data_IF_682358710574
#
_entry.id   IF_682358710574
#
_cell.length_a   1.000
_cell.length_b   1.000
_cell.length_c   1.000
_cell.angle_alpha   90.00
_cell.angle_beta   90.00
_cell.angle_gamma   90.00
#
_symmetry.space_group_name_H-M   'P 1'
#
loop_
_entity.id
_entity.type
_entity.pdbx_description
1 polymer ?
#
# COMPACT_ATOMS: atom_id res chain seq x y z
N UNK A 1 15.23 21.00 -7.26
CA UNK A 1 15.46 19.38 -7.20
C UNK A 1 14.07 19.43 -7.13
N UNK A 2 13.07 18.64 -8.67
CA UNK A 2 11.90 18.46 -8.88
C UNK A 2 11.51 17.47 -7.99
N UNK A 3 10.11 17.12 -7.59
CA UNK A 3 9.51 16.98 -6.67
C UNK A 3 9.22 15.65 -7.19
N UNK A 4 8.92 14.79 -6.82
CA UNK A 4 8.12 13.39 -7.13
C UNK A 4 7.85 12.45 -6.29
N UNK A 5 6.60 11.79 -6.80
CA UNK A 5 5.46 10.64 -5.98
C UNK A 5 5.63 9.48 -6.59
N UNK A 6 5.92 8.45 -5.71
CA UNK A 6 4.95 7.07 -5.95
C UNK A 6 3.28 6.99 -5.88
N UNK A 7 2.97 6.63 -6.80
CA UNK A 7 1.37 6.12 -7.06
C UNK A 7 1.42 4.55 -6.69
N UNK A 8 0.66 4.05 -5.63
CA UNK A 8 0.65 2.69 -5.40
C UNK A 8 -0.73 2.16 -5.31
N UNK A 9 -1.43 1.78 -5.74
CA UNK A 9 -2.69 0.51 -5.56
C UNK A 9 -2.57 -0.72 -5.17
N UNK A 10 -3.91 -1.07 -4.16
CA UNK A 10 -4.20 -2.69 -3.91
C UNK A 10 -4.41 -2.70 -5.10
N UNK A 11 -4.54 -4.12 -5.85
CA UNK A 11 -4.55 -5.08 -6.67
C UNK A 11 -4.56 -6.22 -6.41
N UNK A 12 -5.39 -7.27 -7.43
CA UNK A 12 -5.47 -8.72 -7.14
C UNK A 12 -6.54 -8.77 -5.76
N UNK A 13 -6.93 -7.96 -5.55
CA UNK A 13 -8.46 -7.98 -4.68
C UNK A 13 -9.66 -8.73 -5.04
N UNK A 14 -9.59 -8.67 -6.56
CA UNK A 14 -11.50 -8.87 -7.10
C UNK A 14 -12.07 -7.48 -7.52
N UNK A 15 -11.53 -6.66 -7.41
CA UNK A 15 -12.30 -5.60 -7.40
C UNK A 15 -12.70 -5.23 -9.24
N UNK A 16 -11.81 -5.60 -10.02
CA UNK A 16 -12.47 -5.92 -11.43
C UNK A 16 -11.91 -4.77 -11.96
N UNK A 17 -10.77 -3.94 -11.57
CA UNK A 17 -10.30 -2.68 -12.64
C UNK A 17 -9.19 -2.06 -12.17
N UNK A 18 -7.99 -3.59 -12.12
CA UNK A 18 -6.78 -3.69 -12.21
C UNK A 18 -5.84 -3.56 -13.48
N UNK A 19 -6.87 -3.97 -14.76
CA UNK A 19 -6.16 -3.31 -16.20
C UNK A 19 -5.72 -2.25 -16.32
N UNK A 20 -7.21 -1.25 -15.72
CA UNK A 20 -7.37 -0.19 -16.18
C UNK A 20 -6.50 0.91 -15.21
N UNK A 21 -6.38 0.67 -13.69
CA UNK A 21 -5.57 1.38 -12.62
C UNK A 21 -4.00 1.10 -13.02
N UNK A 22 -3.19 -0.26 -13.50
CA UNK A 22 -2.12 -0.61 -13.62
C UNK A 22 -1.68 0.49 -15.25
N UNK A 23 -2.60 1.28 -15.87
CA UNK A 23 -1.88 1.94 -17.10
C UNK A 23 -1.78 3.48 -16.37
N UNK A 24 -1.38 3.91 -14.99
CA UNK A 24 -1.80 5.03 -14.12
C UNK A 24 -1.04 5.20 -12.80
N UNK A 25 -0.70 3.83 -12.55
CA UNK A 25 0.11 3.90 -11.22
C UNK A 25 1.55 3.63 -11.61
N UNK A 26 2.41 3.24 -10.43
CA UNK A 26 3.93 3.31 -10.21
C UNK A 26 4.44 1.91 -9.87
N UNK A 27 3.65 1.50 -8.96
CA UNK A 27 3.99 0.66 -7.89
C UNK A 27 2.01 -0.45 -7.58
N UNK A 28 2.51 -1.48 -7.83
CA UNK A 28 1.08 -2.29 -7.14
C UNK A 28 1.48 -3.22 -5.96
N UNK A 29 0.26 -2.56 -4.77
CA UNK A 29 0.39 -3.84 -3.76
C UNK A 29 -0.50 -5.24 -4.12
N UNK A 30 0.08 -6.26 -4.22
CA UNK A 30 -1.00 -7.23 -4.70
C UNK A 30 -1.09 -8.01 -3.44
N UNK A 31 -2.44 -8.32 -3.78
CA UNK A 31 -3.26 -9.37 -2.93
C UNK A 31 -2.65 -10.95 -2.73
N UNK A 32 -1.95 -11.89 -1.33
CA UNK A 32 -1.00 -12.34 -0.83
C UNK A 32 -1.71 -14.00 -0.75
N UNK A 33 -3.13 -13.87 -0.70
CA UNK A 33 -4.53 -14.79 -0.98
C UNK A 33 -4.64 -15.37 0.56
N UNK A 34 -4.08 -14.75 1.32
CA UNK A 34 -4.91 -14.56 3.00
C UNK A 34 -6.21 -13.56 2.95
N UNK A 35 -6.33 -12.37 2.29
CA UNK A 35 -7.41 -11.53 2.80
C UNK A 35 -8.58 -11.71 1.00
N UNK A 36 -7.87 -11.66 0.56
CA UNK A 36 -7.85 -11.71 -1.16
C UNK A 36 -7.59 -12.53 -2.22
N UNK A 37 -7.97 -12.54 -3.54
CA UNK A 37 -7.03 -12.97 -4.33
C UNK A 37 -6.41 -14.58 -3.97
N UNK A 38 -6.00 -15.55 -5.16
CA UNK A 38 -5.51 -16.54 -5.10
C UNK A 38 -4.11 -17.09 -6.10
N UNK A 39 -3.56 -17.94 -6.04
CA UNK A 39 -2.24 -18.01 -7.06
C UNK A 39 -2.77 -17.74 -8.51
N UNK A 40 -3.90 -17.79 -8.86
CA UNK A 40 -4.35 -17.83 -10.52
C UNK A 40 -4.29 -16.00 -10.58
N UNK A 41 -5.02 -15.26 -9.43
CA UNK A 41 -5.20 -13.75 -9.00
C UNK A 41 -3.37 -13.44 -9.33
N UNK A 42 -2.65 -13.53 -8.57
CA UNK A 42 -1.57 -13.35 -8.09
C UNK A 42 -0.33 -13.59 -9.15
N UNK A 43 -0.75 -14.49 -10.20
CA UNK A 43 0.08 -14.36 -11.25
C UNK A 43 -0.52 -13.81 -12.32
N UNK A 44 -1.82 -13.52 -12.61
CA UNK A 44 -2.52 -12.28 -13.47
C UNK A 44 -2.08 -11.00 -13.18
N UNK A 45 -2.41 -10.93 -11.77
CA UNK A 45 -1.78 -9.15 -11.66
C UNK A 45 -0.03 -9.00 -12.03
N UNK A 46 0.41 -9.91 -11.30
CA UNK A 46 2.21 -9.53 -11.98
C UNK A 46 2.03 -9.82 -13.22
N UNK A 47 1.66 -10.64 -14.06
CA UNK A 47 1.59 -10.39 -15.57
C UNK A 47 1.09 -9.08 -16.05
N UNK A 48 0.30 -8.63 -15.55
CA UNK A 48 -0.36 -7.50 -16.09
C UNK A 48 0.50 -6.11 -15.29
N UNK A 49 1.29 -6.34 -14.08
CA UNK A 49 2.20 -5.49 -13.82
C UNK A 49 3.53 -5.28 -14.91
N UNK A 50 3.31 -6.55 -14.81
CA UNK A 50 5.35 -6.54 -15.84
C UNK A 50 5.20 -5.71 -17.21
N UNK A 51 3.59 -6.24 -18.02
CA UNK A 51 3.26 -5.64 -19.14
C UNK A 51 3.73 -4.21 -18.99
N UNK A 52 3.26 -3.24 -18.34
CA UNK A 52 2.85 -1.92 -17.76
C UNK A 52 3.60 -1.35 -17.20
N UNK A 53 5.28 -2.26 -16.74
CA UNK A 53 6.18 -1.81 -15.94
C UNK A 53 6.22 -1.16 -14.98
N UNK A 54 5.15 -2.09 -14.13
CA UNK A 54 4.68 -1.20 -12.83
C UNK A 54 5.26 -1.95 -11.94
N UNK A 55 6.33 -1.54 -10.87
CA UNK A 55 6.77 -2.14 -9.60
C UNK A 55 5.68 -2.92 -9.14
N UNK A 56 6.18 -4.48 -8.55
CA UNK A 56 5.65 -5.48 -7.82
C UNK A 56 5.84 -4.86 -6.15
N UNK A 57 4.47 -5.31 -5.70
CA UNK A 57 4.66 -5.21 -4.05
C UNK A 57 4.05 -6.41 -3.32
N UNK A 58 4.47 -6.78 -2.46
CA UNK A 58 3.42 -7.85 -1.44
C UNK A 58 2.97 -7.31 -0.41
N UNK A 59 1.34 -7.51 -0.82
CA UNK A 59 0.17 -7.08 0.12
C UNK A 59 -0.56 -8.22 1.31
N UNK A 60 0.77 -8.28 1.88
CA UNK A 60 0.21 -9.44 2.97
C UNK A 60 -1.08 -9.36 4.46
N UNK A 61 -2.02 -9.29 4.54
CA UNK A 61 -2.78 -9.12 5.38
C UNK A 61 -3.47 -10.94 6.13
N UNK A 62 -4.21 -10.12 7.43
CA UNK A 62 -4.79 -11.46 8.33
C UNK A 62 -5.95 -12.07 7.10
N UNK A 63 -5.68 -13.20 7.40
CA UNK A 63 -6.15 -14.17 6.96
C UNK A 63 -7.70 -14.69 7.16
N UNK A 64 -8.05 -13.47 6.69
CA UNK A 64 -10.17 -12.96 7.19
C UNK A 64 -10.85 -13.00 5.99
N UNK A 65 -10.52 -13.26 5.04
CA UNK A 65 -11.52 -13.38 3.55
C UNK A 65 -13.12 -12.78 3.67
N UNK A 66 -13.85 -13.08 5.24
CA UNK A 66 -15.16 -12.47 5.09
C UNK A 66 -14.96 -11.65 5.32
N UNK A 67 -14.21 -10.60 5.95
CA UNK A 67 -14.44 -9.01 6.54
C UNK A 67 -12.83 -8.84 5.60
N UNK A 68 -12.13 -9.18 4.70
CA UNK A 68 -11.53 -8.94 3.40
C UNK A 68 -10.14 -8.07 4.49
N UNK A 69 -9.69 -8.71 5.58
CA UNK A 69 -8.67 -8.83 6.15
C UNK A 69 -8.70 -7.41 7.33
N UNK A 70 -9.64 -6.83 6.93
CA UNK A 70 -10.18 -5.90 7.95
C UNK A 70 -10.18 -5.98 9.68
N UNK A 71 -10.69 -7.05 10.03
CA UNK A 71 -10.90 -7.45 11.32
C UNK A 71 -9.41 -6.95 12.05
N UNK A 72 -9.42 -6.80 13.15
CA UNK A 72 -8.22 -7.13 13.91
C UNK A 72 -7.94 -8.40 14.90
N UNK A 73 -6.95 -8.90 14.58
CA UNK A 73 -7.07 -10.22 15.09
C UNK A 73 -6.00 -10.23 16.43
N UNK A 74 -6.49 -10.77 17.19
CA UNK A 74 -5.12 -10.87 18.51
C UNK A 74 -3.91 -11.84 18.66
N UNK A 75 -3.15 -11.90 17.51
CA UNK A 75 -1.89 -12.21 16.76
C UNK A 75 -0.75 -12.34 17.97
N UNK A 76 0.07 -13.44 17.93
CA UNK A 76 1.29 -12.91 18.89
C UNK A 76 2.11 -11.89 18.00
N UNK A 77 3.48 -12.04 17.89
CA UNK A 77 4.20 -11.33 17.14
C UNK A 77 4.88 -12.18 16.61
N UNK A 78 4.90 -13.38 16.93
CA UNK A 78 5.69 -14.42 16.29
C UNK A 78 4.95 -15.48 14.98
N UNK A 79 3.69 -15.06 15.48
CA UNK A 79 2.67 -15.54 14.28
C UNK A 79 2.28 -14.30 13.49
N UNK A 80 2.06 -13.26 13.60
CA UNK A 80 2.42 -11.99 13.02
C UNK A 80 3.66 -12.06 12.15
N UNK A 81 4.79 -12.49 12.34
CA UNK A 81 6.03 -12.31 11.68
C UNK A 81 5.83 -13.75 10.59
N UNK A 82 5.54 -14.88 10.84
CA UNK A 82 5.18 -16.07 10.27
C UNK A 82 4.63 -15.67 9.25
N UNK A 83 3.06 -14.92 9.31
CA UNK A 83 1.96 -14.13 8.34
C UNK A 83 2.06 -13.42 7.13
N UNK A 84 3.37 -12.89 7.49
CA UNK A 84 4.44 -12.09 6.64
C UNK A 84 4.68 -12.54 5.56
N UNK A 85 5.92 -13.38 6.58
CA UNK A 85 6.91 -13.92 5.57
C UNK A 85 6.41 -15.04 4.38
N UNK A 86 5.37 -15.95 5.25
CA UNK A 86 4.88 -16.44 4.40
C UNK A 86 4.35 -15.67 3.18
N UNK A 87 3.23 -15.20 3.18
CA UNK A 87 2.85 -13.92 2.09
C UNK A 87 3.50 -13.58 1.44
N UNK A 88 4.18 -13.17 1.87
CA UNK A 88 5.54 -12.25 0.64
C UNK A 88 6.13 -13.19 -0.25
N UNK A 89 6.74 -14.25 0.57
CA UNK A 89 7.54 -15.83 -0.38
C UNK A 89 6.63 -15.39 -1.12
N UNK A 90 5.68 -16.45 -0.45
CA UNK A 90 4.64 -16.64 -1.76
C UNK A 90 4.33 -15.78 -3.01
N UNK A 91 4.35 -14.52 -2.74
CA UNK A 91 4.36 -13.83 -3.78
C UNK A 91 6.02 -14.03 -4.91
N UNK A 92 6.70 -14.09 -4.14
CA UNK A 92 8.18 -14.37 -4.23
C UNK A 92 8.04 -14.86 -5.58
N UNK A 93 7.77 -16.59 -5.30
CA UNK A 93 7.82 -17.31 -6.40
C UNK A 93 6.85 -16.99 -7.39
N UNK A 94 6.33 -16.03 -7.97
CA UNK A 94 5.76 -15.54 -9.01
C UNK A 94 6.42 -14.46 -9.58
N UNK A 95 6.81 -13.39 -9.01
CA UNK A 95 7.32 -12.42 -9.42
C UNK A 95 8.28 -11.80 -8.48
N UNK A 96 9.04 -10.29 -9.30
CA UNK A 96 10.00 -9.87 -8.34
C UNK A 96 9.48 -8.74 -7.63
N UNK A 97 9.52 -9.49 -6.08
CA UNK A 97 8.64 -7.95 -5.45
C UNK A 97 9.96 -7.35 -4.94
N UNK A 98 9.80 -6.01 -5.22
CA UNK A 98 10.38 -5.05 -4.29
C UNK A 98 9.96 -4.23 -3.41
N UNK A 99 8.67 -4.30 -3.38
CA UNK A 99 7.84 -3.53 -1.85
C UNK A 99 7.46 -4.65 -1.12
N UNK A 100 6.94 -4.08 0.14
CA UNK A 100 5.76 -4.87 1.27
C UNK A 100 5.03 -3.69 1.83
N UNK A 101 3.53 -3.78 1.38
CA UNK A 101 2.38 -2.49 2.33
C UNK A 101 1.59 -3.92 2.91
N UNK A 102 1.49 -3.67 4.36
CA UNK A 102 0.74 -5.11 4.75
C UNK A 102 -0.68 -4.26 4.54
N UNK A 103 -2.13 -5.00 4.37
CA UNK A 103 -3.49 -4.92 4.06
C UNK A 103 -3.97 -4.59 5.78
N UNK A 104 -5.28 -3.53 4.60
CA UNK A 104 -6.03 -3.64 6.26
C UNK A 104 -5.78 -3.49 7.86
N UNK A 105 -6.07 -4.14 8.37
CA UNK A 105 -6.33 -4.32 10.03
C UNK A 105 -4.87 -4.63 10.51
N UNK A 106 -4.15 -5.35 9.67
CA UNK A 106 -2.42 -5.22 9.56
C UNK A 106 -1.79 -4.22 9.54
N UNK A 107 -1.97 -3.70 8.84
CA UNK A 107 -1.57 -2.06 8.10
C UNK A 107 -1.80 -1.31 9.67
N UNK A 108 -2.98 -1.13 9.59
CA UNK A 108 -3.78 -0.08 11.29
C UNK A 108 -3.12 -0.35 12.50
N UNK A 109 -3.05 -1.86 12.58
CA UNK A 109 -2.42 -1.90 13.92
C UNK A 109 -0.57 -1.97 14.01
N UNK A 110 -0.21 -2.33 12.65
CA UNK A 110 1.45 -1.88 12.40
C UNK A 110 1.94 0.08 12.29
N UNK A 111 0.38 0.39 12.21
CA UNK A 111 0.94 1.61 12.48
C UNK A 111 0.73 2.18 13.72
N UNK A 112 0.78 1.92 14.71
CA UNK A 112 -0.03 2.64 16.19
C UNK A 112 1.08 1.62 17.22
N UNK A 113 0.90 0.24 16.63
CA UNK A 113 1.79 -0.90 18.17
C UNK A 113 2.93 -1.15 17.72
N UNK A 114 3.85 -0.55 18.30
CA UNK A 114 5.37 -0.69 18.26
C UNK A 114 5.73 -2.49 17.77
N UNK A 115 5.09 -3.11 19.12
CA UNK A 115 5.43 -4.75 18.98
C UNK A 115 5.23 -5.71 17.53
N UNK A 116 3.83 -5.03 16.80
CA UNK A 116 3.21 -5.62 15.85
C UNK A 116 4.07 -5.07 14.71
N UNK A 117 4.55 -3.86 14.56
CA UNK A 117 5.42 -2.81 13.45
C UNK A 117 6.77 -3.47 13.64
N UNK A 118 7.39 -4.39 14.47
CA UNK A 118 8.66 -4.54 15.08
C UNK A 118 8.55 -6.00 14.55
N UNK A 119 7.48 -6.80 14.17
CA UNK A 119 7.13 -8.14 14.08
C UNK A 119 6.74 -8.76 12.17
N UNK A 120 6.48 -7.23 11.63
CA UNK A 120 6.46 -6.79 10.41
C UNK A 120 7.81 -6.29 9.42
N UNK A 121 8.11 -5.72 10.37
CA UNK A 121 10.03 -5.27 9.56
C UNK A 121 10.62 -6.43 10.10
N UNK A 122 10.77 -6.89 11.09
CA UNK A 122 11.46 -7.87 11.09
C UNK A 122 11.21 -8.97 9.91
N UNK A 123 9.82 -9.39 9.82
CA UNK A 123 9.74 -10.47 8.42
C UNK A 123 10.18 -9.68 7.37
N UNK A 124 9.94 -9.09 6.94
CA UNK A 124 9.86 -8.13 5.66
C UNK A 124 12.08 -8.54 5.52
N UNK A 125 12.55 -7.90 6.82
CA UNK A 125 13.88 -7.75 6.46
C UNK A 125 14.40 -9.31 6.45
N UNK A 126 14.08 -9.92 7.19
CA UNK A 126 14.53 -12.24 7.10
C UNK A 126 13.78 -12.52 6.40
N UNK A 127 12.74 -11.41 4.86
CA UNK A 127 12.93 -12.22 3.48
C UNK A 127 14.08 -11.59 2.64
N UNK A 128 14.03 -10.39 2.73
CA UNK A 128 15.25 -9.48 2.06
C UNK A 128 14.99 -8.23 2.68
N UNK A 129 16.26 -7.68 2.81
CA UNK A 129 16.90 -6.91 2.98
C UNK A 129 16.98 -5.56 2.45
N UNK A 130 16.72 -6.22 1.27
CA UNK A 130 16.57 -5.08 0.10
C UNK A 130 14.96 -4.48 -0.44
N UNK A 131 14.09 -5.23 0.19
CA UNK A 131 12.90 -5.01 0.21
C UNK A 131 12.45 -3.43 0.44
N UNK A 132 11.71 -2.42 0.28
CA UNK A 132 11.32 -1.50 0.86
C UNK A 132 9.76 -1.61 1.97
N UNK A 133 9.64 -0.93 2.77
CA UNK A 133 8.05 -0.90 3.47
C UNK A 133 7.58 0.34 3.11
N UNK A 134 5.93 0.37 2.45
CA UNK A 134 5.25 1.15 2.11
C UNK A 134 4.27 1.26 3.34
N UNK A 135 4.88 2.44 4.38
CA UNK A 135 3.82 2.47 5.62
C UNK A 135 3.18 3.94 5.93
N UNK A 136 2.45 4.25 6.68
CA UNK A 136 1.48 5.07 6.99
C UNK A 136 2.71 6.37 7.73
N UNK A 137 2.72 7.38 6.92
CA UNK A 137 4.15 8.64 7.49
C UNK A 137 3.66 8.64 9.27
N UNK A 138 4.74 8.88 9.46
CA UNK A 138 4.84 9.07 10.78
C UNK A 138 4.86 7.73 12.23
N UNK A 139 4.40 6.77 11.31
CA UNK A 139 3.75 5.30 12.44
C UNK A 139 4.77 4.90 13.10
N UNK A 140 4.70 3.66 13.65
CA UNK A 140 5.51 2.73 14.45
C UNK A 140 6.05 2.03 13.40
N UNK A 141 5.07 1.45 12.30
CA UNK A 141 6.09 0.83 11.13
C UNK A 141 6.65 1.51 10.57
N UNK A 142 7.09 2.89 10.27
CA UNK A 142 8.08 3.33 9.55
C UNK A 142 9.20 3.38 10.56
N UNK A 143 9.09 3.88 12.22
CA UNK A 143 10.03 3.71 13.05
C UNK A 143 10.85 2.10 12.81
N UNK A 144 9.78 1.36 13.14
CA UNK A 144 10.46 -0.22 13.39
C UNK A 144 11.42 -0.47 11.69
N UNK A 145 10.58 -0.52 10.37
CA UNK A 145 11.32 -0.49 9.48
C UNK A 145 12.63 0.02 9.19
N UNK A 146 13.05 1.26 9.81
CA UNK A 146 14.14 2.35 9.84
C UNK A 146 15.31 1.47 10.92
N UNK A 147 14.33 1.02 11.79
CA UNK A 147 15.72 0.07 13.26
C UNK A 147 15.89 -0.65 12.25
N UNK A 148 15.13 -1.77 11.58
CA UNK A 148 16.11 -2.72 11.45
C UNK A 148 16.73 -2.72 10.01
N UNK A 149 17.24 -1.36 9.34
CA UNK A 149 17.75 -0.78 8.54
C UNK A 149 16.92 -1.21 7.11
N UNK A 150 15.94 -1.42 6.82
CA UNK A 150 15.02 -1.47 5.48
C UNK A 150 14.52 0.15 5.05
N UNK A 151 14.77 -0.04 3.93
CA UNK A 151 13.98 1.42 3.26
C UNK A 151 12.64 1.71 3.39
N UNK A 152 12.50 2.88 3.86
CA UNK A 152 10.84 3.03 4.49
C UNK A 152 10.16 4.39 3.44
N UNK A 153 8.98 3.94 2.69
CA UNK A 153 8.28 4.80 1.71
C UNK A 153 6.96 5.14 2.77
N UNK A 154 7.23 6.62 2.55
CA UNK A 154 6.12 7.30 3.94
C UNK A 154 5.21 7.51 2.91
N UNK A 155 4.09 6.51 3.54
CA UNK A 155 2.67 6.55 2.29
C UNK A 155 1.63 7.53 3.17
N UNK A 156 0.68 8.41 2.42
CA UNK A 156 -0.46 8.84 2.43
C UNK A 156 -1.49 8.36 1.40
N UNK A 157 -2.54 8.76 1.61
CA UNK A 157 -3.67 8.62 0.81
C UNK A 157 -4.50 10.03 0.40
N UNK A 158 -4.71 9.58 -0.64
CA UNK A 158 -5.15 10.69 -1.18
C UNK A 158 -7.23 11.02 -0.95
N UNK A 159 -7.43 9.53 -0.76
CA UNK A 159 -9.02 9.30 -0.98
C UNK A 159 -9.28 9.29 0.68
N UNK A 160 -8.95 9.17 1.90
CA UNK A 160 -8.94 8.90 2.97
C UNK A 160 -8.59 10.37 3.93
N UNK A 161 -9.45 10.45 4.93
CA UNK A 161 -9.61 11.41 6.05
C UNK A 161 -8.96 10.81 7.22
N UNK A 162 -8.29 11.77 7.88
CA UNK A 162 -7.05 11.43 9.38
C UNK A 162 -7.54 12.06 10.18
N UNK A 163 -6.89 11.84 11.24
CA UNK A 163 -7.61 12.39 12.81
C UNK A 163 -5.79 13.01 13.31
N UNK A 164 -6.77 14.15 13.81
CA UNK A 164 -5.37 14.70 14.57
C UNK A 164 -4.08 14.60 14.78
N UNK A 165 -3.86 13.11 14.80
CA UNK A 165 -3.08 11.97 15.14
C UNK A 165 -1.89 11.52 14.41
N UNK A 166 -2.72 11.93 13.24
CA UNK A 166 -2.03 11.61 11.57
C UNK A 166 -2.75 10.06 11.85
N UNK A 167 -3.08 9.33 12.37
CA UNK A 167 -3.99 8.30 12.26
C UNK A 167 -5.58 8.24 11.10
N UNK A 168 -5.25 7.07 10.23
CA UNK A 168 -6.08 7.39 9.21
C UNK A 168 -7.81 7.12 10.04
N UNK A 169 -8.74 7.79 9.42
CA UNK A 169 -10.15 7.71 10.27
C UNK A 169 -10.83 6.14 9.82
N UNK A 170 -11.36 5.31 10.78
CA UNK A 170 -11.90 3.98 10.45
C UNK A 170 -12.22 3.82 9.71
N UNK A 171 -12.81 3.13 8.26
CA UNK A 171 -13.61 3.03 7.29
C UNK A 171 -15.07 3.19 7.49
N UNK A 172 -15.18 2.52 8.84
CA UNK A 172 -16.94 2.60 8.86
C UNK A 172 -17.60 3.82 9.25
N UNK A 173 -16.90 5.16 9.72
CA UNK A 173 -16.76 6.23 10.50
C UNK A 173 -17.45 6.98 9.19
N UNK A 174 -18.11 7.80 9.71
CA UNK A 174 -18.63 8.46 8.70
C UNK A 174 -17.82 9.84 8.13
N UNK A 175 -17.65 9.59 6.99
CA UNK A 175 -16.75 10.83 5.66
C UNK A 175 -14.78 10.85 6.35
N UNK A 176 -14.65 8.72 6.55
CA UNK A 176 -13.56 8.38 6.61
C UNK A 176 -12.94 8.20 4.90
N UNK A 177 -13.61 8.48 4.13
CA UNK A 177 -13.59 8.40 2.50
C UNK A 177 -13.98 9.85 2.43
N UNK A 178 -12.86 9.93 1.16
CA UNK A 178 -13.22 11.35 0.22
C UNK A 178 -13.83 10.94 -0.61
N UNK A 179 -15.22 11.44 -1.22
CA UNK A 179 -15.80 11.04 -2.48
C UNK A 179 -15.84 12.49 -3.62
N UNK A 180 -15.33 13.61 -3.08
CA UNK A 180 -14.93 14.51 -3.72
C UNK A 180 -13.76 14.37 -4.12
N UNK A 181 -13.58 14.16 -5.69
CA UNK A 181 -12.28 14.01 -6.20
C UNK A 181 -11.43 14.97 -6.31
N UNK A 182 -12.11 16.95 -6.44
CA UNK A 182 -10.85 18.03 -6.15
C UNK A 182 -10.47 18.29 -5.21
N UNK A 183 -11.19 17.59 -3.74
CA UNK A 183 -10.78 17.89 -2.25
C UNK A 183 -10.00 16.43 -2.28
N UNK A 184 -9.47 15.64 -2.58
CA UNK A 184 -9.22 14.64 -2.70
C UNK A 184 -7.76 14.50 -3.45
N UNK A 185 -7.96 15.25 -4.28
CA UNK A 185 -6.68 15.78 -5.49
C UNK A 185 -5.59 16.83 -4.72
N UNK A 186 -6.41 18.36 -4.37
CA UNK A 186 -5.65 18.80 -3.21
C UNK A 186 -5.49 18.30 -2.35
N UNK A 187 -5.87 17.47 -1.25
CA UNK A 187 -5.13 16.93 -0.43
C UNK A 187 -3.86 16.02 -0.74
N UNK A 188 -3.86 15.30 -1.69
CA UNK A 188 -2.87 14.57 -2.65
C UNK A 188 -1.27 15.40 -2.70
N UNK A 189 -1.83 16.30 -3.67
CA UNK A 189 -1.03 17.70 -3.81
C UNK A 189 -0.42 18.63 -2.55
N UNK A 190 -1.10 18.94 -1.50
CA UNK A 190 -0.41 19.16 -0.24
C UNK A 190 0.34 18.29 0.06
N UNK A 191 0.02 16.77 0.40
CA UNK A 191 0.77 15.47 0.91
C UNK A 191 2.46 15.70 0.24
N UNK A 192 2.34 15.63 -1.04
CA UNK A 192 3.38 15.77 -1.26
C UNK A 192 4.22 16.79 -1.55
N UNK A 193 3.77 18.08 -1.83
CA UNK A 193 4.61 19.02 -1.41
C UNK A 193 5.07 18.94 0.37
N UNK A 194 4.44 18.38 1.18
CA UNK A 194 5.10 17.46 2.63
C UNK A 194 5.96 17.07 2.63
N UNK A 195 6.23 15.95 1.56
CA UNK A 195 7.52 15.51 1.54
C UNK A 195 6.85 13.74 1.60
N UNK A 196 6.03 13.92 0.75
CA UNK A 196 5.07 12.20 1.41
C UNK A 196 6.26 11.54 0.12
N UNK A 197 6.35 10.19 0.23
CA UNK A 197 7.42 9.44 -0.59
C UNK A 197 6.08 8.61 -1.67
N UNK A 198 5.17 8.39 -1.19
CA UNK A 198 3.95 7.52 -1.84
C UNK A 198 2.86 7.73 -1.63
N UNK A 199 1.61 7.53 -2.86
CA UNK A 199 0.11 8.01 -2.16
C UNK A 199 -0.26 6.65 -3.08
N UNK A 200 -0.98 6.17 -1.81
CA UNK A 200 -2.30 5.03 -1.87
C UNK A 200 -3.71 5.74 -2.62
N UNK A 201 -4.01 4.83 -3.32
CA UNK A 201 -5.34 4.81 -4.17
C UNK A 201 -6.00 3.96 -4.24
N UNK A 202 -6.98 3.52 -3.32
CA UNK A 202 -7.74 2.35 -3.66
C UNK A 202 -8.67 1.71 -4.59
N UNK A 203 -8.20 0.79 -5.42
CA UNK A 203 -8.89 0.08 -5.75
C UNK A 203 -10.42 -0.13 -6.11
N UNK A 204 -10.88 -0.41 -4.63
CA UNK A 204 -12.33 -0.56 -4.87
C UNK A 204 -13.33 0.06 -4.38
N UNK A 205 -13.36 1.15 -4.77
CA UNK A 205 -14.63 2.22 -5.48
C UNK A 205 -15.05 2.55 -6.47
N UNK A 206 -15.94 2.57 -6.78
CA UNK A 206 -16.78 3.21 -8.12
C UNK A 206 -16.26 4.09 -8.90
N UNK A 207 -15.57 5.14 -8.44
CA UNK A 207 -14.51 5.99 -8.69
C UNK A 207 -13.02 6.02 -8.78
N UNK A 208 -12.83 5.00 -8.15
CA UNK A 208 -10.96 4.65 -8.36
C UNK A 208 -10.24 4.98 -9.53
N UNK A 209 -10.65 4.54 -10.62
CA UNK A 209 -10.10 4.47 -11.96
C UNK A 209 -10.10 5.69 -12.36
N UNK A 210 -11.38 6.69 -12.31
CA UNK A 210 -11.52 7.97 -12.60
C UNK A 210 -11.04 9.20 -11.88
N UNK A 211 -10.70 9.19 -10.42
CA UNK A 211 -9.79 9.22 -9.50
C UNK A 211 -8.06 9.05 -9.39
N UNK A 212 -7.75 8.15 -9.68
CA UNK A 212 -6.47 7.75 -10.09
C UNK A 212 -5.94 8.33 -11.50
N UNK A 213 -6.81 8.42 -12.80
CA UNK A 213 -6.08 9.02 -14.25
C UNK A 213 -6.21 10.52 -13.89
N UNK A 214 -7.01 11.00 -13.38
CA UNK A 214 -7.12 12.73 -12.72
C UNK A 214 -6.52 12.89 -11.88
N UNK A 215 -5.49 12.27 -11.05
CA UNK A 215 -4.71 12.44 -10.05
C UNK A 215 -3.78 12.25 -10.66
N UNK A 216 -3.12 11.56 -11.77
CA UNK A 216 -1.83 11.42 -12.58
C UNK A 216 -1.92 12.26 -13.26
N UNK A 217 -2.99 13.24 -13.86
CA UNK A 217 -2.60 14.11 -14.98
C UNK A 217 -2.64 15.10 -13.85
N UNK A 218 -2.89 15.48 -12.75
CA UNK A 218 -3.03 17.37 -11.99
C UNK A 218 -1.48 16.74 -11.11
N UNK A 219 -0.93 15.69 -10.94
CA UNK A 219 0.63 15.93 -10.47
C UNK A 219 1.43 16.24 -11.50
N UNK A 220 1.37 15.68 -12.84
CA UNK A 220 2.14 15.65 -13.56
C UNK A 220 1.81 17.23 -14.07
N UNK A 221 0.67 17.90 -14.12
CA UNK A 221 0.58 19.60 -14.71
C UNK A 221 0.88 20.08 -13.41
N UNK A 222 1.32 19.79 -12.32
CA UNK A 222 1.95 20.42 -11.34
C UNK A 222 3.33 20.21 -11.50
N UNK A 223 4.52 19.74 -11.98
CA UNK A 223 5.46 19.65 -12.28
C UNK A 223 6.18 18.55 -11.35
N UNK A 224 5.10 17.58 -10.91
CA UNK A 224 5.68 16.61 -10.48
C UNK A 224 6.05 15.18 -10.98
N UNK A 225 6.98 14.96 -10.75
CA UNK A 225 7.42 13.10 -11.61
C UNK A 225 6.83 12.40 -11.01
N UNK A 226 5.96 11.37 -11.46
CA UNK A 226 5.83 10.24 -11.54
C UNK A 226 6.29 8.83 -11.32
N UNK A 227 7.00 8.40 -10.29
CA UNK A 227 8.00 7.28 -10.69
C UNK A 227 7.95 6.55 -8.96
N UNK A 228 7.96 5.10 -9.63
CA UNK A 228 8.04 3.71 -8.45
C UNK A 228 9.17 4.58 -7.31
N UNK A 229 9.00 4.15 -6.07
CA UNK A 229 9.64 4.30 -4.98
C UNK A 229 10.96 2.82 -4.62
N UNK A 230 11.74 3.47 -5.10
CA UNK A 230 13.37 2.85 -4.39
C UNK A 230 13.52 1.58 -5.78
N UNK A 231 12.83 2.38 -6.83
CA UNK A 231 13.49 1.49 -8.37
C UNK A 231 14.21 2.46 -9.02
#
# INVERSE_FOLDING_TARGET
MSLRIDLNCDLGEGAGHDAELMTVITSANIACGAHAGDETTMQATVALARQHGVAIGAHPGFADRENFGRREWALAASEVRALVERQVRALQQIGTVVHVKPHGALYNLAARDAVIAEAVAGAVHAVDARLVIFALRGSELVRAGRRVGLRVAEEVFADRTYRADGALTPRAEAGAVITDEAVAIAQALRMVRAGADTICLHGDGAHAVALARRLHVELRQSGIEIRAFGV
#
